data_IF_564175749125
#
_entry.id   IF_564175749125
#
_cell.length_a   1.000
_cell.length_b   1.000
_cell.length_c   1.000
_cell.angle_alpha   90.00
_cell.angle_beta   90.00
_cell.angle_gamma   90.00
#
_symmetry.space_group_name_H-M   'P 1'
#
loop_
_entity.id
_entity.type
_entity.pdbx_description
1 polymer ?
#
# COMPACT_ATOMS: atom_id res chain seq x y z
N UNK A 1 10.62 -32.08 -26.11
CA UNK A 1 9.02 -31.94 -26.72
C UNK A 1 8.05 -32.28 -26.00
N UNK A 2 6.97 -31.82 -26.57
CA UNK A 2 5.32 -31.76 -25.92
C UNK A 2 4.81 -32.75 -26.45
N UNK A 3 4.31 -33.52 -24.79
CA UNK A 3 4.45 -35.20 -25.19
C UNK A 3 2.92 -35.49 -25.20
N UNK A 4 2.33 -35.03 -26.36
CA UNK A 4 0.93 -34.88 -26.68
C UNK A 4 0.23 -34.30 -25.82
N UNK A 5 0.15 -33.04 -24.96
CA UNK A 5 -0.52 -31.48 -24.07
C UNK A 5 -1.47 -31.09 -25.37
N UNK A 6 -2.27 -31.64 -24.64
CA UNK A 6 -4.03 -31.16 -26.10
C UNK A 6 -4.30 -29.70 -25.54
N UNK A 7 -3.63 -28.91 -24.34
CA UNK A 7 -3.41 -27.60 -24.46
C UNK A 7 -2.61 -27.02 -25.12
N UNK A 8 -1.21 -28.16 -25.30
CA UNK A 8 -0.33 -27.45 -26.02
C UNK A 8 0.77 -27.32 -24.40
N UNK A 9 2.09 -27.86 -24.72
CA UNK A 9 3.28 -27.45 -23.86
C UNK A 9 4.06 -25.98 -24.08
N UNK A 10 4.01 -25.18 -22.75
CA UNK A 10 5.09 -24.27 -22.73
C UNK A 10 6.36 -23.71 -22.20
N UNK A 11 7.69 -23.53 -22.97
CA UNK A 11 8.53 -23.29 -22.01
C UNK A 11 8.64 -21.80 -22.32
N UNK A 12 8.86 -21.10 -21.19
CA UNK A 12 9.46 -20.02 -20.93
C UNK A 12 8.03 -18.66 -21.78
N UNK A 13 6.65 -18.87 -22.27
CA UNK A 13 5.97 -18.58 -22.50
C UNK A 13 6.12 -19.08 -24.28
N UNK A 14 7.24 -19.71 -24.75
CA UNK A 14 7.50 -19.96 -26.07
C UNK A 14 6.72 -21.61 -26.39
N UNK A 15 5.86 -22.31 -27.20
CA UNK A 15 5.22 -22.94 -27.42
C UNK A 15 6.12 -23.79 -27.65
N UNK A 16 6.27 -25.57 -26.76
CA UNK A 16 7.06 -26.36 -27.24
C UNK A 16 6.87 -26.90 -28.65
N UNK A 17 7.08 -26.67 -29.98
CA UNK A 17 6.63 -27.72 -31.42
C UNK A 17 7.81 -28.68 -31.31
N UNK A 18 8.93 -28.85 -31.19
CA UNK A 18 10.07 -29.41 -31.09
C UNK A 18 10.93 -30.18 -29.92
N UNK A 19 12.11 -30.96 -29.88
CA UNK A 19 12.83 -30.69 -28.98
C UNK A 19 13.67 -29.57 -28.36
N UNK A 20 13.47 -28.68 -26.78
CA UNK A 20 14.18 -27.99 -26.53
C UNK A 20 14.81 -27.74 -25.32
N UNK A 21 15.97 -27.59 -25.62
CA UNK A 21 16.93 -27.76 -24.20
C UNK A 21 16.84 -27.06 -23.39
N UNK A 22 16.54 -27.44 -21.82
CA UNK A 22 15.77 -27.01 -20.80
C UNK A 22 17.09 -26.05 -19.81
N UNK A 23 16.76 -25.30 -19.29
CA UNK A 23 17.64 -24.92 -18.38
C UNK A 23 17.21 -24.63 -16.95
N UNK A 24 18.25 -24.82 -16.08
CA UNK A 24 17.88 -24.16 -14.87
C UNK A 24 17.04 -22.57 -14.29
N UNK A 25 16.08 -22.85 -13.59
CA UNK A 25 14.80 -21.78 -13.28
C UNK A 25 13.99 -21.50 -14.86
N UNK A 26 14.22 -22.57 -15.97
CA UNK A 26 13.26 -22.55 -16.96
C UNK A 26 11.80 -22.72 -16.49
N UNK A 27 10.63 -21.91 -17.11
CA UNK A 27 9.77 -21.84 -16.55
C UNK A 27 8.12 -23.15 -17.62
N UNK A 28 8.06 -23.99 -17.05
CA UNK A 28 7.08 -24.98 -17.77
C UNK A 28 5.55 -24.75 -17.43
N UNK A 29 4.73 -24.59 -18.45
CA UNK A 29 3.55 -24.10 -18.63
C UNK A 29 3.05 -25.28 -19.48
N UNK A 30 1.67 -25.71 -18.60
CA UNK A 30 0.70 -26.71 -19.02
C UNK A 30 -0.06 -26.63 -18.59
N UNK A 31 -1.22 -26.15 -19.09
CA UNK A 31 -2.60 -25.48 -19.01
C UNK A 31 -2.73 -24.07 -18.23
N UNK A 32 -3.16 -24.35 -16.79
CA UNK A 32 -3.12 -23.35 -15.85
C UNK A 32 -1.86 -23.45 -14.84
N UNK A 33 -1.22 -24.62 -15.34
CA UNK A 33 -0.31 -24.97 -14.12
C UNK A 33 1.03 -24.89 -14.41
N UNK A 34 1.80 -23.94 -13.57
CA UNK A 34 2.93 -23.06 -13.85
C UNK A 34 4.16 -23.78 -12.82
N UNK A 35 5.08 -24.36 -13.76
CA UNK A 35 6.32 -25.34 -12.80
C UNK A 35 7.83 -24.45 -13.57
N UNK A 36 8.09 -24.77 -12.45
CA UNK A 36 10.04 -24.06 -12.72
C UNK A 36 10.72 -24.87 -11.30
N UNK A 37 11.28 -25.04 -11.92
CA UNK A 37 13.06 -25.99 -11.58
C UNK A 37 14.28 -25.71 -11.57
N UNK A 38 14.87 -26.02 -10.92
CA UNK A 38 16.50 -26.29 -10.69
C UNK A 38 17.24 -27.54 -11.19
N UNK A 39 17.90 -27.07 -12.53
CA UNK A 39 18.99 -28.20 -12.69
C UNK A 39 19.83 -27.89 -11.51
N UNK A 40 20.51 -29.10 -10.60
CA UNK A 40 21.56 -29.28 -10.17
C UNK A 40 22.49 -30.24 -10.22
N UNK A 41 23.49 -30.20 -10.88
CA UNK A 41 24.36 -31.02 -11.32
C UNK A 41 25.05 -31.67 -10.01
N UNK A 42 25.16 -33.43 -10.54
CA UNK A 42 25.33 -34.01 -8.84
C UNK A 42 26.90 -33.79 -8.39
N UNK A 43 27.93 -33.43 -9.72
CA UNK A 43 29.13 -32.54 -9.88
C UNK A 43 29.77 -31.21 -9.10
N UNK A 44 29.16 -30.54 -8.21
CA UNK A 44 29.11 -29.40 -7.56
C UNK A 44 29.51 -29.73 -6.08
N UNK A 45 31.43 -29.82 -6.53
CA UNK A 45 32.20 -30.14 -5.22
C UNK A 45 32.19 -28.85 -4.92
N UNK A 46 32.29 -28.06 -3.37
CA UNK A 46 32.56 -27.49 -2.88
C UNK A 46 34.21 -27.23 -2.45
N UNK A 47 34.59 -26.47 -3.28
CA UNK A 47 36.44 -25.83 -3.39
C UNK A 47 36.59 -25.31 -2.25
N UNK A 48 37.27 -26.14 -1.57
CA UNK A 48 38.34 -25.68 0.01
C UNK A 48 39.06 -24.72 -0.11
N UNK A 49 38.94 -23.74 0.72
CA UNK A 49 38.90 -22.32 0.77
C UNK A 49 40.45 -22.64 1.52
N UNK A 50 41.85 -22.92 0.31
CA UNK A 50 42.80 -23.19 1.21
C UNK A 50 43.89 -23.08 0.12
N UNK A 51 43.58 -22.31 -1.19
CA UNK A 51 44.87 -22.31 -2.09
C UNK A 51 44.59 -20.59 -2.84
N UNK A 52 44.97 -19.54 -2.40
CA UNK A 52 45.46 -18.67 -2.52
C UNK A 52 46.46 -17.87 -2.09
N UNK A 53 47.61 -17.60 -2.73
CA UNK A 53 48.67 -17.62 -2.70
C UNK A 53 49.08 -15.88 -1.98
N UNK A 54 50.22 -15.75 -1.03
CA UNK A 54 50.20 -14.36 -0.28
C UNK A 54 51.50 -13.89 -1.73
N UNK A 55 51.19 -12.59 -2.19
CA UNK A 55 51.85 -11.71 -2.95
C UNK A 55 51.45 -11.17 -3.54
N UNK A 56 50.76 -9.55 -2.84
CA UNK A 56 51.21 -8.78 -3.79
C UNK A 56 50.93 -7.09 -2.49
N UNK A 57 51.76 -6.71 -1.66
CA UNK A 57 52.13 -6.08 -0.88
C UNK A 57 52.46 -4.61 -1.65
N UNK A 58 51.75 -3.72 -2.44
CA UNK A 58 52.35 -2.48 -2.88
C UNK A 58 51.39 -1.92 -2.10
N UNK A 59 51.93 -0.73 -1.23
CA UNK A 59 51.17 0.44 -0.60
C UNK A 59 50.85 1.41 -2.16
N UNK A 60 50.06 1.92 -1.98
CA UNK A 60 49.72 3.36 -2.87
C UNK A 60 48.49 3.64 -1.87
N UNK A 61 48.80 5.15 -1.62
CA UNK A 61 47.70 5.46 -0.78
C UNK A 61 46.33 6.00 -1.46
N UNK A 62 45.01 5.77 -1.55
CA UNK A 62 43.90 6.11 -1.86
C UNK A 62 42.97 5.74 -0.80
N UNK A 63 42.04 6.95 -0.36
CA UNK A 63 40.91 6.81 0.33
C UNK A 63 39.44 5.79 0.32
N UNK A 64 39.40 5.05 1.34
CA UNK A 64 38.41 4.15 0.95
C UNK A 64 36.87 5.09 0.80
N UNK A 65 36.42 5.03 -0.72
CA UNK A 65 34.90 5.57 -0.68
C UNK A 65 34.63 4.36 -0.98
N UNK A 66 33.91 3.60 0.27
CA UNK A 66 33.50 2.55 0.03
C UNK A 66 31.43 2.48 -0.45
N UNK A 67 31.69 2.13 -1.59
CA UNK A 67 30.29 2.07 -1.47
C UNK A 67 29.86 0.34 -2.05
N UNK A 68 29.17 -0.31 -1.73
CA UNK A 68 28.57 -1.75 -1.54
C UNK A 68 28.06 -2.01 -2.80
N UNK A 69 29.15 -3.03 -3.33
CA UNK A 69 28.80 -3.32 -4.63
C UNK A 69 27.24 -4.17 -4.56
N UNK A 70 25.84 -4.42 -4.57
CA UNK A 70 24.90 -5.05 -4.31
C UNK A 70 24.59 -5.73 -5.74
N UNK A 71 23.89 -6.57 -5.65
CA UNK A 71 23.63 -7.73 -6.97
C UNK A 71 22.42 -7.18 -7.08
N UNK A 72 22.32 -6.67 -8.54
CA UNK A 72 21.13 -6.03 -8.94
C UNK A 72 19.87 -7.55 -9.04
N UNK A 73 19.03 -6.81 -8.24
CA UNK A 73 17.56 -7.81 -8.40
C UNK A 73 16.54 -6.92 -9.40
N UNK A 74 16.26 -7.87 -10.02
CA UNK A 74 15.00 -6.73 -10.73
C UNK A 74 13.54 -7.16 -9.99
N UNK A 75 12.78 -5.76 -9.55
CA UNK A 75 11.23 -6.48 -9.43
C UNK A 75 10.64 -6.37 -10.54
N UNK A 76 10.09 -8.13 -10.77
CA UNK A 76 8.96 -8.19 -11.24
C UNK A 76 7.57 -7.55 -11.15
N UNK A 77 7.30 -6.56 -12.06
CA UNK A 77 6.06 -6.05 -11.83
C UNK A 77 5.02 -6.75 -11.92
N UNK A 78 3.74 -6.75 -11.29
CA UNK A 78 2.56 -7.30 -11.24
C UNK A 78 1.64 -7.12 -12.43
N UNK A 79 1.81 -8.00 -13.83
CA UNK A 79 0.89 -7.36 -15.23
C UNK A 79 -0.99 -7.55 -14.57
N UNK A 80 -1.30 -6.58 -14.90
CA UNK A 80 -2.32 -6.50 -14.42
C UNK A 80 -3.10 -7.16 -16.64
N UNK A 81 -3.74 -8.00 -16.32
CA UNK A 81 -4.52 -8.32 -17.42
C UNK A 81 -6.14 -7.64 -18.03
N UNK A 82 -6.22 -6.46 -18.15
CA UNK A 82 -7.48 -5.55 -18.85
C UNK A 82 -7.38 -4.56 -18.07
N UNK A 83 -7.28 -3.68 -19.94
CA UNK A 83 -8.40 -2.67 -19.64
C UNK A 83 -7.97 -1.84 -21.29
N UNK A 84 -7.80 -2.81 -22.37
CA UNK A 84 -8.02 -2.45 -23.82
C UNK A 84 -9.45 -2.37 -24.10
N UNK A 85 -10.46 -1.59 -23.63
CA UNK A 85 -11.60 -1.02 -23.83
C UNK A 85 -11.70 0.61 -24.22
N UNK A 86 -11.01 1.02 -23.75
CA UNK A 86 -11.19 2.68 -23.73
C UNK A 86 -11.21 3.50 -24.82
N UNK A 87 -10.49 3.40 -26.07
CA UNK A 87 -10.49 4.18 -27.22
C UNK A 87 -11.63 4.40 -28.22
N UNK A 88 -12.90 3.56 -27.97
CA UNK A 88 -14.13 3.86 -28.65
C UNK A 88 -15.07 4.37 -28.11
N UNK A 89 -15.44 4.53 -26.72
CA UNK A 89 -16.23 5.68 -25.92
C UNK A 89 -16.46 7.11 -26.16
N UNK A 90 -15.05 7.74 -26.22
CA UNK A 90 -14.61 9.19 -26.55
C UNK A 90 -15.22 9.51 -27.95
N UNK A 91 -15.54 8.75 -28.86
CA UNK A 91 -16.17 9.09 -30.11
C UNK A 91 -17.75 9.07 -29.84
N UNK A 92 -18.31 8.50 -29.54
CA UNK A 92 -19.71 8.59 -29.26
C UNK A 92 -20.27 10.15 -28.11
N UNK A 93 -19.52 10.10 -27.02
CA UNK A 93 -19.96 10.94 -25.97
C UNK A 93 -19.88 12.66 -27.24
N UNK A 94 -18.79 12.69 -28.09
CA UNK A 94 -18.39 13.67 -28.23
C UNK A 94 -19.55 14.25 -29.62
N UNK A 95 -20.27 13.13 -30.42
CA UNK A 95 -21.78 13.69 -31.04
C UNK A 95 -23.11 13.81 -30.29
N UNK A 96 -22.96 12.81 -28.98
CA UNK A 96 -24.32 13.13 -28.09
C UNK A 96 -24.15 15.04 -27.70
N UNK A 97 -23.21 15.29 -27.74
CA UNK A 97 -22.58 16.47 -26.99
C UNK A 97 -23.17 17.84 -27.94
N UNK A 98 -22.95 17.55 -29.49
CA UNK A 98 -23.39 18.15 -30.14
C UNK A 98 -24.78 18.31 -30.37
N UNK A 99 -25.02 17.32 -30.71
CA UNK A 99 -26.89 17.39 -30.94
C UNK A 99 -27.72 18.02 -29.73
N UNK A 100 -27.09 17.95 -28.48
CA UNK A 100 -28.01 18.26 -27.28
C UNK A 100 -27.55 20.18 -27.45
N UNK A 101 -26.60 20.62 -27.85
CA UNK A 101 -26.31 21.99 -28.10
C UNK A 101 -27.14 22.43 -29.45
N UNK A 102 -27.34 21.81 -30.33
CA UNK A 102 -27.83 22.18 -31.40
C UNK A 102 -29.54 22.14 -31.06
N UNK A 103 -29.92 21.36 -29.91
CA UNK A 103 -31.48 21.57 -29.57
C UNK A 103 -31.59 22.72 -28.29
N UNK A 104 -30.66 22.99 -27.77
CA UNK A 104 -30.81 24.01 -27.08
C UNK A 104 -30.58 25.54 -27.43
N UNK A 105 -29.61 25.80 -29.12
CA UNK A 105 -29.88 26.70 -29.41
C UNK A 105 -31.08 27.07 -30.54
N UNK A 106 -32.22 25.94 -30.42
CA UNK A 106 -33.20 26.04 -31.23
C UNK A 106 -34.51 26.78 -30.46
N UNK A 107 -34.19 26.52 -28.70
CA UNK A 107 -34.97 26.84 -27.83
C UNK A 107 -34.56 28.49 -27.35
N UNK A 108 -33.56 29.07 -27.86
CA UNK A 108 -33.21 30.48 -27.43
C UNK A 108 -34.06 31.49 -27.96
N UNK A 109 -34.78 31.31 -29.04
CA UNK A 109 -35.23 32.99 -29.83
C UNK A 109 -36.32 33.02 -29.56
N UNK A 110 -37.00 33.26 -28.07
CA UNK A 110 -37.78 33.53 -27.51
C UNK A 110 -37.27 34.37 -26.29
N UNK A 111 -37.18 36.47 -26.34
CA UNK A 111 -37.35 36.71 -25.16
C UNK A 111 -38.08 38.35 -25.43
N UNK A 112 -39.06 38.80 -24.39
CA UNK A 112 -38.59 39.89 -24.45
C UNK A 112 -38.28 40.22 -22.43
N UNK A 113 -37.01 40.90 -22.20
CA UNK A 113 -37.06 42.14 -21.89
C UNK A 113 -37.20 42.69 -20.47
N UNK A 114 -35.88 43.34 -20.21
CA UNK A 114 -35.43 43.87 -18.92
C UNK A 114 -36.66 45.28 -18.49
N UNK A 115 -36.48 45.93 -17.51
CA UNK A 115 -35.39 46.65 -16.84
C UNK A 115 -35.56 46.59 -15.25
N UNK A 116 -33.98 47.09 -14.54
CA UNK A 116 -32.84 47.82 -14.35
C UNK A 116 -32.80 48.23 -13.10
N UNK A 117 -31.32 48.22 -12.33
CA UNK A 117 -30.21 48.76 -11.37
C UNK A 117 -31.50 49.09 -10.37
N UNK A 118 -30.54 49.05 -8.91
CA UNK A 118 -30.15 50.15 -8.46
C UNK A 118 -29.09 49.36 -7.67
N UNK A 119 -27.78 49.60 -7.03
CA UNK A 119 -26.73 49.78 -6.56
C UNK A 119 -26.80 50.12 -4.70
N UNK A 120 -26.07 49.87 -4.07
CA UNK A 120 -25.20 50.55 -2.62
C UNK A 120 -25.11 49.60 -1.43
N UNK A 121 -24.03 49.48 -1.15
CA UNK A 121 -23.61 49.15 0.48
C UNK A 121 -24.11 48.96 1.78
N UNK A 122 -23.19 48.03 2.21
CA UNK A 122 -22.69 48.20 3.78
C UNK A 122 -23.26 47.42 5.23
N UNK A 123 -22.58 46.75 5.49
CA UNK A 123 -22.58 46.39 6.67
C UNK A 123 -23.19 46.85 8.00
N UNK A 124 -23.98 46.22 8.69
CA UNK A 124 -24.23 46.20 10.41
C UNK A 124 -24.54 44.69 10.97
N UNK A 125 -23.84 44.48 12.18
CA UNK A 125 -23.69 43.35 13.39
C UNK A 125 -24.89 43.72 13.82
N UNK A 126 -25.84 42.96 14.28
CA UNK A 126 -26.73 42.61 15.50
C UNK A 126 -27.31 41.82 16.25
N UNK A 127 -26.69 40.52 17.17
CA UNK A 127 -27.68 39.90 17.72
C UNK A 127 -29.05 40.08 17.84
N UNK A 128 -29.56 39.39 17.98
CA UNK A 128 -31.06 38.96 18.70
C UNK A 128 -32.25 39.87 18.68
N UNK A 129 -32.72 38.86 18.15
CA UNK A 129 -34.83 38.87 18.94
C UNK A 129 -35.14 38.13 17.58
N UNK A 130 -35.67 37.00 18.28
CA UNK A 130 -37.05 36.33 17.98
C UNK A 130 -38.35 37.30 18.84
N UNK A 131 -38.63 38.98 17.32
CA UNK A 131 -39.62 39.18 17.74
C UNK A 131 -40.44 39.28 16.55
N UNK A 132 -42.29 38.46 16.65
CA UNK A 132 -42.79 38.46 16.04
C UNK A 132 -43.08 39.78 15.59
N UNK A 133 -43.33 39.82 14.20
CA UNK A 133 -43.89 40.93 12.78
C UNK A 133 -44.30 39.77 12.60
N UNK A 134 -45.57 39.52 12.96
CA UNK A 134 -47.22 39.56 11.80
C UNK A 134 -47.10 40.71 11.29
N UNK A 135 -46.70 41.22 10.20
CA UNK A 135 -47.21 42.27 9.06
C UNK A 135 -48.14 41.47 7.74
N UNK A 136 -48.79 41.94 7.74
CA UNK A 136 -50.06 41.71 6.91
C UNK A 136 -49.43 40.77 5.65
N UNK A 137 -49.31 39.59 5.61
CA UNK A 137 -49.13 38.53 4.59
C UNK A 137 -50.26 38.33 3.83
N UNK A 138 -50.36 38.51 2.45
CA UNK A 138 -51.71 37.92 1.83
C UNK A 138 -51.81 36.63 2.17
N UNK A 139 -52.17 35.66 2.77
CA UNK A 139 -51.89 34.41 2.60
C UNK A 139 -52.08 33.70 1.31
N UNK A 140 -50.57 33.42 1.12
CA UNK A 140 -49.79 33.08 -0.49
C UNK A 140 -50.52 31.75 -0.27
N UNK A 141 -50.81 30.73 0.54
CA UNK A 141 -51.16 29.64 0.05
C UNK A 141 -52.89 29.78 0.53
N UNK A 142 -54.08 30.58 0.50
CA UNK A 142 -55.32 30.54 1.14
C UNK A 142 -56.08 30.03 0.17
N UNK A 143 -55.42 29.72 -1.16
CA UNK A 143 -56.33 28.94 -2.26
C UNK A 143 -55.81 27.94 -2.02
N UNK A 144 -55.31 27.36 -1.26
CA UNK A 144 -54.80 25.83 -1.17
C UNK A 144 -55.57 24.56 -0.48
N UNK A 145 -55.46 23.36 -0.53
CA UNK A 145 -56.54 22.76 0.97
C UNK A 145 -55.47 22.83 2.07
N UNK A 146 -56.48 22.50 3.07
CA UNK A 146 -55.76 22.70 4.89
C UNK A 146 -54.51 21.71 4.40
N UNK A 147 -54.72 20.27 4.00
CA UNK A 147 -54.10 19.08 4.30
C UNK A 147 -52.78 19.51 3.33
N UNK A 148 -52.97 20.17 1.65
CA UNK A 148 -51.61 20.45 0.79
C UNK A 148 -51.06 21.96 1.61
N UNK A 149 -51.67 22.59 2.49
CA UNK A 149 -51.07 23.56 3.26
C UNK A 149 -50.25 23.33 4.23
N UNK A 150 -49.78 22.19 5.31
CA UNK A 150 -49.44 21.33 6.07
C UNK A 150 -48.51 20.82 5.40
N UNK A 151 -48.88 20.24 4.54
CA UNK A 151 -47.55 19.54 3.62
C UNK A 151 -46.50 20.45 3.13
N UNK A 152 -46.85 21.33 2.47
CA UNK A 152 -46.24 22.79 2.17
C UNK A 152 -45.42 23.10 3.35
N UNK A 153 -45.56 23.37 4.48
CA UNK A 153 -44.94 23.66 5.37
C UNK A 153 -44.09 23.19 6.27
N UNK A 154 -44.45 21.40 6.26
CA UNK A 154 -43.63 20.39 6.82
C UNK A 154 -42.73 19.95 6.07
N UNK A 155 -42.86 19.97 4.59
CA UNK A 155 -41.69 20.14 3.81
C UNK A 155 -40.63 21.08 3.30
N UNK A 156 -41.17 22.06 3.66
CA UNK A 156 -39.99 23.64 4.08
C UNK A 156 -39.48 23.54 5.51
N UNK A 157 -39.82 22.78 6.52
CA UNK A 157 -39.10 22.34 7.93
C UNK A 157 -38.39 21.56 7.32
N UNK A 158 -38.52 20.33 6.89
CA UNK A 158 -37.38 19.23 6.49
C UNK A 158 -36.78 19.72 5.25
N UNK A 159 -36.44 20.65 4.56
CA UNK A 159 -35.69 21.12 3.32
C UNK A 159 -34.69 22.15 4.45
N UNK A 160 -35.30 23.03 5.52
CA UNK A 160 -34.66 23.63 6.46
C UNK A 160 -33.55 23.16 7.30
N UNK A 161 -34.01 21.59 7.51
CA UNK A 161 -33.50 20.71 8.56
C UNK A 161 -32.50 19.91 7.65
N UNK A 162 -32.37 19.38 6.30
CA UNK A 162 -31.60 19.28 6.02
C UNK A 162 -30.45 20.16 5.59
N UNK A 163 -30.90 21.27 5.23
CA UNK A 163 -29.98 22.43 4.64
C UNK A 163 -29.11 22.71 5.76
N UNK A 164 -29.16 22.70 7.44
CA UNK A 164 -28.80 22.90 8.13
C UNK A 164 -27.59 21.36 8.26
N UNK A 165 -28.21 20.43 8.13
CA UNK A 165 -27.56 18.98 8.04
C UNK A 165 -26.31 19.29 6.57
N UNK A 166 -26.13 20.52 6.10
CA UNK A 166 -25.42 20.70 4.98
C UNK A 166 -26.03 19.24 3.83
N UNK A 167 -26.93 18.93 4.04
CA UNK A 167 -27.57 18.20 2.98
C UNK A 167 -28.20 18.82 1.46
N UNK A 168 -27.25 19.44 0.85
CA UNK A 168 -28.11 20.31 0.01
C UNK A 168 -28.59 19.89 -0.78
N UNK A 169 -28.45 19.04 -1.46
CA UNK A 169 -29.13 18.34 -2.70
C UNK A 169 -30.44 17.63 -2.37
N UNK A 170 -30.71 16.77 -1.09
CA UNK A 170 -31.44 16.78 -0.21
C UNK A 170 -32.51 18.01 0.33
N UNK A 171 -32.25 18.85 0.36
CA UNK A 171 -32.85 20.09 0.59
C UNK A 171 -33.49 20.97 -0.64
N UNK A 172 -32.78 20.61 -1.71
CA UNK A 172 -33.26 21.17 -3.18
C UNK A 172 -34.58 20.56 -3.43
N UNK A 173 -34.01 19.02 -3.64
CA UNK A 173 -35.38 17.92 -3.99
C UNK A 173 -36.56 18.56 -2.88
N UNK A 174 -36.64 17.95 -1.58
CA UNK A 174 -37.61 18.64 -0.82
C UNK A 174 -38.57 20.42 -0.93
N UNK A 175 -37.68 21.14 -1.33
CA UNK A 175 -38.29 22.43 -1.46
C UNK A 175 -38.63 22.92 -3.02
N UNK A 176 -38.13 21.71 -3.42
CA UNK A 176 -38.84 21.74 -5.43
C UNK A 176 -40.53 20.88 -5.50
N UNK A 177 -40.44 19.79 -4.32
CA UNK A 177 -40.88 19.43 -4.16
C UNK A 177 -42.77 20.30 -3.37
N UNK A 178 -42.57 21.33 -2.40
CA UNK A 178 -43.10 22.17 -2.26
C UNK A 178 -43.78 23.54 -3.11
N UNK A 179 -42.59 23.97 -3.96
CA UNK A 179 -42.59 24.63 -5.02
C UNK A 179 -43.51 23.85 -6.44
N UNK A 180 -43.51 22.52 -6.26
CA UNK A 180 -44.54 21.79 -7.46
C UNK A 180 -46.09 21.98 -6.99
N UNK A 181 -46.19 22.37 -5.62
CA UNK A 181 -47.38 22.19 -5.00
C UNK A 181 -48.08 23.72 -4.99
N UNK A 182 -47.25 24.88 -4.48
CA UNK A 182 -47.13 25.63 -4.40
C UNK A 182 -46.14 26.99 -5.23
N UNK A 183 -46.22 26.73 -6.93
CA UNK A 183 -45.27 27.95 -7.88
C UNK A 183 -44.80 28.98 -7.22
N UNK A 184 -45.42 29.63 -6.11
CA UNK A 184 -45.64 31.19 -6.39
C UNK A 184 -45.16 31.24 -4.71
N UNK A 185 -45.34 30.08 -4.07
CA UNK A 185 -44.89 30.45 -2.56
C UNK A 185 -43.35 31.12 -2.01
N UNK A 186 -43.76 32.16 -1.83
CA UNK A 186 -42.18 33.14 -2.06
C UNK A 186 -40.85 32.34 -0.61
N UNK A 187 -41.53 32.20 0.35
CA UNK A 187 -40.45 31.59 1.39
C UNK A 187 -40.14 30.06 0.71
N UNK A 188 -40.57 29.24 -0.03
CA UNK A 188 -39.91 28.48 -0.54
C UNK A 188 -39.24 28.83 -1.86
N UNK A 189 -39.76 29.79 -3.15
CA UNK A 189 -38.46 30.51 -3.74
C UNK A 189 -37.41 30.91 -3.40
N UNK A 190 -37.68 31.99 -2.03
CA UNK A 190 -36.47 32.15 -1.59
C UNK A 190 -35.31 31.42 -1.04
N UNK A 191 -35.81 29.76 -0.54
CA UNK A 191 -34.95 29.25 0.22
C UNK A 191 -34.64 27.79 -1.00
N UNK A 192 -34.81 27.85 -1.63
CA UNK A 192 -34.72 26.98 -3.04
C UNK A 192 -33.72 27.89 -3.70
N UNK A 193 -33.46 29.52 -4.07
CA UNK A 193 -32.51 30.08 -4.35
C UNK A 193 -31.33 29.79 -3.59
N UNK A 194 -31.36 30.08 -2.11
CA UNK A 194 -30.32 29.58 -1.44
C UNK A 194 -29.42 28.30 -1.43
N UNK A 195 -30.30 27.53 -1.05
CA UNK A 195 -30.07 26.05 -1.42
C UNK A 195 -29.48 25.99 -2.72
N UNK A 196 -29.64 26.64 -3.87
CA UNK A 196 -29.19 26.12 -5.07
C UNK A 196 -28.10 26.51 -5.69
N UNK A 197 -27.74 28.06 -4.97
CA UNK A 197 -26.22 29.06 -4.90
C UNK A 197 -25.34 27.83 -3.66
N UNK A 198 -25.65 28.14 -2.81
CA UNK A 198 -25.04 26.85 -1.78
C UNK A 198 -24.15 25.17 -2.24
N UNK A 199 -25.58 25.01 -2.57
CA UNK A 199 -25.08 23.44 -3.48
C UNK A 199 -24.45 23.53 -4.64
N UNK A 200 -24.36 24.76 -5.78
CA UNK A 200 -23.28 25.12 -6.63
C UNK A 200 -21.97 25.45 -6.23
N UNK A 201 -22.09 26.18 -5.65
CA UNK A 201 -20.67 26.49 -4.77
C UNK A 201 -19.90 25.22 -4.07
N UNK A 202 -20.17 24.33 -3.35
CA UNK A 202 -19.91 23.10 -3.22
C UNK A 202 -20.18 22.49 -3.91
N UNK A 203 -20.61 22.08 -4.70
CA UNK A 203 -19.96 21.52 -5.84
C UNK A 203 -18.84 21.52 -6.68
N UNK A 204 -18.81 23.06 -6.97
CA UNK A 204 -18.22 23.72 -7.83
C UNK A 204 -16.64 23.77 -6.79
N UNK A 205 -16.46 24.08 -5.58
CA UNK A 205 -15.20 23.48 -4.44
C UNK A 205 -14.66 22.28 -4.48
N UNK A 206 -15.66 20.88 -4.74
CA UNK A 206 -15.40 19.76 -4.73
C UNK A 206 -14.99 19.65 -5.56
N UNK A 207 -15.57 19.94 -7.46
CA UNK A 207 -14.82 19.35 -8.44
C UNK A 207 -13.38 20.31 -8.43
N UNK A 208 -12.97 21.23 -7.71
CA UNK A 208 -11.70 22.03 -7.73
C UNK A 208 -10.49 21.13 -6.78
N UNK A 209 -11.25 20.72 -5.24
CA UNK A 209 -10.15 19.95 -4.78
C UNK A 209 -10.03 18.67 -5.41
N UNK A 210 -11.22 17.60 -6.10
CA UNK A 210 -10.80 16.82 -6.96
C UNK A 210 -9.77 16.89 -8.21
N UNK A 211 -9.57 18.16 -8.58
CA UNK A 211 -8.91 18.50 -9.57
C UNK A 211 -7.44 18.69 -9.33
N UNK A 212 -7.24 18.92 -8.14
CA UNK A 212 -5.99 19.61 -7.68
C UNK A 212 -5.65 18.45 -6.92
N UNK A 213 -6.34 17.28 -6.53
CA UNK A 213 -6.35 16.39 -5.90
C UNK A 213 -5.42 15.34 -7.18
N UNK A 214 -5.78 15.57 -8.48
CA UNK A 214 -5.78 14.43 -9.10
C UNK A 214 -4.22 15.10 -9.91
N UNK A 215 -4.42 16.45 -10.25
CA UNK A 215 -3.01 17.23 -10.36
C UNK A 215 -1.96 16.93 -9.45
N UNK A 216 -2.28 16.92 -8.19
CA UNK A 216 -1.04 16.65 -7.09
C UNK A 216 -0.60 14.86 -7.31
N UNK A 217 -1.36 13.77 -7.74
CA UNK A 217 -0.83 12.09 -8.08
C UNK A 217 -0.31 12.36 -9.61
N UNK A 218 -0.81 13.44 -10.54
CA UNK A 218 0.28 13.51 -11.61
C UNK A 218 1.33 13.94 -11.62
N UNK A 219 2.15 14.84 -10.88
CA UNK A 219 2.90 15.67 -10.23
C UNK A 219 4.07 14.60 -9.42
N UNK A 220 3.40 13.67 -8.46
CA UNK A 220 3.83 12.42 -8.05
C UNK A 220 4.27 11.72 -8.68
N UNK A 221 3.39 10.98 -9.92
CA UNK A 221 4.10 9.86 -10.63
C UNK A 221 4.84 10.34 -11.87
N UNK A 222 5.24 11.58 -12.08
CA UNK A 222 6.02 12.32 -13.13
C UNK A 222 7.22 12.38 -12.33
N UNK A 223 7.46 12.87 -10.50
CA UNK A 223 8.57 12.85 -9.81
C UNK A 223 8.86 11.42 -9.81
N UNK A 224 8.00 10.58 -9.38
CA UNK A 224 8.21 8.96 -9.33
C UNK A 224 8.89 8.28 -10.87
N UNK A 225 8.60 8.58 -11.99
CA UNK A 225 9.44 8.46 -13.14
C UNK A 225 10.67 8.85 -13.62
N UNK A 226 10.88 10.12 -13.25
CA UNK A 226 12.26 11.05 -13.06
C UNK A 226 13.07 10.78 -12.15
N UNK A 227 13.26 10.40 -10.96
CA UNK A 227 13.93 9.95 -9.78
C UNK A 227 14.27 8.36 -10.79
N UNK A 228 13.36 7.37 -10.98
CA UNK A 228 13.73 5.95 -11.38
C UNK A 228 14.96 6.51 -12.41
N UNK A 229 14.04 7.04 -13.91
CA UNK A 229 15.16 7.48 -15.21
C UNK A 229 16.64 7.56 -14.93
N UNK A 230 16.72 8.96 -13.68
CA UNK A 230 18.12 9.19 -13.31
C UNK A 230 18.31 8.47 -12.37
N UNK A 231 18.11 7.29 -11.51
CA UNK A 231 18.78 6.12 -11.17
C UNK A 231 19.33 5.39 -12.25
N UNK A 232 18.49 4.98 -13.06
CA UNK A 232 19.28 4.30 -14.87
C UNK A 232 20.20 4.77 -15.19
N UNK A 233 19.62 6.06 -15.32
CA UNK A 233 20.98 6.64 -16.19
C UNK A 233 22.45 6.93 -15.56
N UNK A 234 22.22 7.32 -14.41
CA UNK A 234 23.50 7.48 -13.52
C UNK A 234 24.44 5.71 -13.21
N UNK A 235 23.46 4.62 -13.58
CA UNK A 235 23.89 3.50 -13.83
C UNK A 235 24.58 2.87 -14.88
N UNK A 236 24.55 3.89 -15.98
CA UNK A 236 24.92 3.62 -16.91
C UNK A 236 23.51 2.60 -18.11
N UNK A 237 22.66 2.19 -17.30
CA UNK A 237 21.51 1.52 -18.03
C UNK A 237 20.28 2.33 -18.98
N UNK A 238 20.91 2.78 -20.26
CA UNK A 238 20.53 4.08 -21.09
C UNK A 238 19.75 3.44 -21.77
N UNK A 239 19.11 2.12 -21.51
CA UNK A 239 17.62 2.01 -22.58
C UNK A 239 16.60 2.13 -21.95
N UNK A 240 16.94 1.62 -20.03
CA UNK A 240 15.88 1.06 -18.81
C UNK A 240 15.83 3.06 -18.94
N UNK A 241 16.53 4.05 -18.66
CA UNK A 241 16.81 5.59 -18.34
C UNK A 241 15.50 6.04 -19.39
N UNK A 242 15.83 5.41 -20.95
CA UNK A 242 14.62 6.34 -21.79
C UNK A 242 12.99 5.83 -21.83
N UNK A 243 13.09 4.47 -21.16
CA UNK A 243 11.71 3.88 -21.41
C UNK A 243 11.25 4.82 -20.11
N UNK A 244 11.88 5.10 -18.73
CA UNK A 244 11.16 5.86 -17.54
C UNK A 244 11.01 7.32 -18.29
N UNK A 245 11.79 8.16 -19.30
CA UNK A 245 11.22 9.41 -19.70
C UNK A 245 10.37 9.08 -20.77
N UNK A 246 10.23 8.53 -21.35
CA UNK A 246 8.91 8.39 -22.35
C UNK A 246 7.84 8.14 -21.60
N UNK A 247 7.75 7.45 -20.32
CA UNK A 247 6.93 7.29 -19.54
C UNK A 247 6.37 8.64 -18.98
N UNK A 248 7.14 9.57 -19.33
CA UNK A 248 7.12 10.77 -18.76
C UNK A 248 6.75 11.54 -19.27
N UNK A 249 6.95 11.68 -20.66
CA UNK A 249 6.38 12.24 -21.58
C UNK A 249 4.94 11.28 -22.21
N UNK A 250 4.87 10.72 -22.02
CA UNK A 250 3.38 10.15 -22.22
C UNK A 250 2.41 10.64 -21.13
N UNK A 251 2.78 10.81 -19.96
CA UNK A 251 1.95 11.67 -19.21
C UNK A 251 1.71 13.10 -18.99
N UNK A 252 3.24 13.53 -19.13
CA UNK A 252 3.00 15.30 -19.96
C UNK A 252 4.10 15.63 -21.20
N UNK A 253 3.70 15.17 -22.24
CA UNK A 253 4.49 15.62 -23.19
C UNK A 253 5.15 16.95 -23.14
N UNK A 254 4.44 17.89 -22.84
CA UNK A 254 5.48 19.15 -23.19
C UNK A 254 6.47 19.23 -22.04
N UNK A 255 6.70 18.59 -21.18
CA UNK A 255 7.54 18.44 -19.74
C UNK A 255 9.16 18.39 -20.53
N UNK A 256 9.52 19.92 -20.81
CA UNK A 256 10.67 20.15 -21.05
C UNK A 256 11.89 19.57 -20.45
N UNK A 257 12.02 19.51 -19.27
CA UNK A 257 12.94 18.50 -18.43
C UNK A 257 13.09 17.02 -18.90
N UNK A 258 12.09 16.14 -19.14
CA UNK A 258 11.82 14.73 -19.36
C UNK A 258 12.93 14.82 -21.24
N UNK A 259 12.29 15.67 -21.70
CA UNK A 259 12.45 15.86 -23.21
C UNK A 259 14.19 15.98 -23.21
N UNK A 260 14.55 17.11 -22.89
CA UNK A 260 16.35 16.92 -22.34
C UNK A 260 17.06 16.10 -22.21
N UNK A 261 16.63 15.30 -21.01
CA UNK A 261 17.01 14.05 -20.72
C UNK A 261 16.96 12.92 -21.19
N UNK A 262 16.13 12.73 -21.88
CA UNK A 262 15.90 11.83 -23.19
C UNK A 262 17.07 11.92 -23.81
N UNK A 263 16.88 13.13 -24.76
CA UNK A 263 17.33 13.41 -26.02
C UNK A 263 19.28 13.26 -25.35
N UNK A 264 19.94 13.56 -24.43
CA UNK A 264 20.89 13.13 -23.51
C UNK A 264 21.23 11.73 -23.35
N UNK A 265 20.16 10.70 -23.36
CA UNK A 265 20.55 9.50 -23.00
C UNK A 265 20.37 8.67 -24.57
N UNK A 266 19.58 9.51 -25.24
CA UNK A 266 19.67 8.85 -26.70
C UNK A 266 20.82 9.20 -27.47
N UNK A 267 21.86 10.23 -26.99
CA UNK A 267 22.71 10.49 -27.90
C UNK A 267 24.20 9.33 -26.71
N UNK A 268 23.94 9.43 -25.65
CA UNK A 268 24.71 8.39 -24.70
C UNK A 268 24.71 6.49 -25.77
N UNK A 269 23.42 6.56 -26.05
CA UNK A 269 22.76 5.10 -26.85
C UNK A 269 23.54 5.53 -27.76
N UNK A 270 23.69 5.92 -28.95
CA UNK A 270 23.96 5.82 -30.15
C UNK A 270 25.62 6.12 -30.13
N UNK A 271 26.30 5.97 -28.98
CA UNK A 271 27.67 6.72 -29.37
C UNK A 271 28.41 7.70 -29.62
N UNK A 272 27.55 8.37 -30.01
CA UNK A 272 27.97 10.01 -30.41
C UNK A 272 28.68 10.28 -29.08
N UNK A 273 30.03 11.19 -28.92
CA UNK A 273 30.11 11.79 -28.02
C UNK A 273 29.74 12.94 -27.50
N UNK A 274 28.99 13.06 -26.48
CA UNK A 274 28.43 14.47 -26.27
C UNK A 274 28.92 15.41 -26.84
N UNK A 275 28.21 16.76 -27.40
CA UNK A 275 28.25 17.89 -27.88
C UNK A 275 28.75 19.10 -26.65
N UNK A 276 28.53 18.17 -25.56
CA UNK A 276 29.31 19.28 -24.36
C UNK A 276 29.00 18.32 -23.23
N UNK A 277 30.54 18.15 -22.07
CA UNK A 277 31.13 17.58 -21.27
C UNK A 277 30.06 18.70 -20.04
N UNK A 278 29.26 19.05 -20.03
CA UNK A 278 28.18 19.47 -18.99
C UNK A 278 28.07 17.67 -18.08
N UNK A 279 28.65 17.90 -17.20
CA UNK A 279 27.99 16.72 -16.23
C UNK A 279 26.49 17.26 -16.24
N UNK A 280 25.46 16.60 -15.93
CA UNK A 280 24.22 17.11 -16.06
C UNK A 280 24.49 17.99 -14.39
N UNK A 281 24.21 19.66 -15.00
CA UNK A 281 24.45 20.08 -13.19
C UNK A 281 22.83 19.98 -12.87
N UNK A 282 23.17 19.62 -11.65
CA UNK A 282 22.34 19.90 -10.65
C UNK A 282 21.54 21.61 -10.72
N UNK A 283 20.49 21.73 -11.59
CA UNK A 283 19.75 22.82 -11.59
C UNK A 283 19.59 22.42 -10.24
N UNK A 284 19.31 22.92 -8.96
CA UNK A 284 18.53 22.61 -8.25
C UNK A 284 17.39 22.30 -7.98
N UNK A 285 16.25 21.26 -7.92
CA UNK A 285 15.36 21.15 -7.59
C UNK A 285 14.46 22.02 -7.24
N UNK A 286 13.77 22.87 -7.67
CA UNK A 286 12.60 23.77 -7.21
C UNK A 286 12.52 23.17 -5.76
N UNK A 287 13.08 24.28 -5.25
CA UNK A 287 12.77 24.17 -3.76
C UNK A 287 11.46 22.87 -3.43
N UNK A 288 11.81 21.60 -3.07
CA UNK A 288 10.17 21.26 -2.47
C UNK A 288 9.76 21.48 -1.54
N UNK A 289 8.70 21.98 -1.17
CA UNK A 289 8.04 22.79 -0.14
C UNK A 289 8.57 22.23 1.18
N UNK A 290 9.36 23.19 1.84
CA UNK A 290 10.42 23.28 2.88
C UNK A 290 10.24 21.67 4.24
N UNK A 291 8.83 21.40 4.27
CA UNK A 291 8.25 19.84 4.86
C UNK A 291 8.83 18.76 4.29
N UNK A 292 8.91 18.76 2.81
CA UNK A 292 9.71 17.81 1.98
C UNK A 292 10.63 17.20 2.27
N UNK A 293 11.74 18.41 1.85
CA UNK A 293 13.14 18.20 2.21
C UNK A 293 13.31 17.65 3.68
N UNK A 294 12.82 18.19 4.78
CA UNK A 294 13.29 17.85 6.51
C UNK A 294 12.82 16.62 6.20
N UNK A 295 11.81 15.85 5.83
CA UNK A 295 11.22 14.54 5.89
C UNK A 295 12.23 13.54 5.36
N UNK A 296 12.64 13.90 4.29
CA UNK A 296 13.50 12.86 3.61
C UNK A 296 15.01 12.73 4.05
N UNK A 297 15.17 14.14 4.72
CA UNK A 297 16.51 14.02 5.66
C UNK A 297 16.56 13.52 6.90
N UNK A 298 14.96 13.06 7.10
CA UNK A 298 15.04 12.11 8.70
C UNK A 298 15.04 10.79 7.84
N UNK A 299 14.34 10.78 6.41
CA UNK A 299 14.33 9.21 6.03
C UNK A 299 15.57 8.65 5.70
N UNK A 300 16.52 9.23 5.46
CA UNK A 300 18.11 9.44 5.27
C UNK A 300 18.70 8.86 6.16
N UNK A 301 18.59 10.07 7.60
CA UNK A 301 18.63 9.08 9.02
C UNK A 301 18.75 7.88 9.82
N UNK A 302 17.38 7.83 8.97
CA UNK A 302 16.47 6.12 9.42
C UNK A 302 17.55 4.88 8.98
N UNK A 303 17.81 5.73 7.82
CA UNK A 303 18.68 4.62 6.25
C UNK A 303 20.08 4.02 6.92
N UNK A 304 20.45 5.14 7.40
CA UNK A 304 21.90 5.14 7.20
C UNK A 304 22.28 4.68 8.99
N UNK A 305 21.31 5.04 10.00
CA UNK A 305 20.76 4.47 11.09
C UNK A 305 20.87 2.52 11.31
N UNK A 306 19.37 2.41 10.13
CA UNK A 306 19.23 0.95 10.23
C UNK A 306 20.17 0.47 9.98
N UNK A 307 21.39 0.47 8.96
CA UNK A 307 22.14 0.14 7.79
C UNK A 307 23.39 -0.03 8.98
N UNK A 308 23.52 0.87 9.97
CA UNK A 308 24.99 0.72 10.94
C UNK A 308 24.13 -0.18 11.85
N UNK A 309 23.11 -0.66 12.36
CA UNK A 309 22.63 -1.61 12.99
C UNK A 309 22.75 -3.24 12.55
N UNK A 310 22.23 -3.02 11.43
CA UNK A 310 22.62 -4.46 10.60
C UNK A 310 23.86 -4.86 10.42
N UNK A 311 24.99 -3.90 10.05
CA UNK A 311 26.25 -4.28 10.26
C UNK A 311 26.86 -4.65 11.77
N UNK A 312 26.63 -4.46 12.51
CA UNK A 312 26.81 -4.57 14.18
C UNK A 312 25.47 -6.16 14.43
N UNK A 313 24.83 -6.35 13.62
CA UNK A 313 24.22 -7.95 13.68
C UNK A 313 22.98 -7.54 14.56
N UNK A 314 22.49 -6.28 15.10
CA UNK A 314 21.44 -6.33 15.29
C UNK A 314 19.74 -5.92 14.78
N UNK A 315 19.67 -6.65 13.95
CA UNK A 315 19.27 -7.53 12.94
C UNK A 315 17.45 -6.77 13.37
N UNK A 316 17.03 -6.77 14.28
CA UNK A 316 15.57 -6.77 14.61
C UNK A 316 15.45 -5.22 14.73
N UNK A 317 16.45 -4.67 15.20
CA UNK A 317 16.32 -3.15 15.42
C UNK A 317 16.56 -1.85 14.45
N UNK A 318 17.46 -3.11 13.34
CA UNK A 318 17.46 -2.09 11.99
C UNK A 318 16.11 -2.15 10.95
N UNK A 319 15.59 -3.68 11.42
CA UNK A 319 14.08 -3.99 10.72
C UNK A 319 13.24 -2.86 11.07
N UNK A 320 13.16 -2.62 12.30
CA UNK A 320 12.10 -1.59 13.47
C UNK A 320 12.57 0.06 12.58
N UNK A 321 13.62 0.21 12.54
CA UNK A 321 13.97 1.46 12.20
C UNK A 321 13.79 1.69 10.17
N UNK A 322 14.37 0.66 10.01
CA UNK A 322 13.79 1.01 7.93
C UNK A 322 12.26 1.39 8.26
N UNK A 323 11.11 0.24 8.57
CA UNK A 323 9.99 0.35 8.88
C UNK A 323 9.70 1.95 9.27
N UNK A 324 10.17 2.44 10.06
CA UNK A 324 9.91 3.74 10.40
C UNK A 324 10.35 4.84 9.27
N UNK A 325 10.87 4.67 7.97
CA UNK A 325 10.69 5.25 7.06
C UNK A 325 9.16 4.86 6.01
N UNK A 326 9.18 3.83 6.38
CA UNK A 326 7.98 3.78 5.65
C UNK A 326 6.39 4.50 6.50
N UNK A 327 6.89 4.67 7.65
CA UNK A 327 5.52 5.80 7.99
C UNK A 327 5.58 6.36 7.79
N UNK A 328 7.02 7.35 7.56
CA UNK A 328 6.95 8.66 6.85
C UNK A 328 5.96 9.08 5.73
N UNK A 329 4.83 9.82 5.42
CA UNK A 329 4.54 10.71 4.74
C UNK A 329 5.08 11.54 3.77
N UNK A 330 4.77 11.67 2.86
CA UNK A 330 5.04 12.88 1.62
C UNK A 330 6.94 13.18 1.56
N UNK A 331 7.20 11.39 1.84
CA UNK A 331 8.49 11.14 1.57
C UNK A 331 8.79 11.47 -0.25
N UNK A 332 10.33 11.66 -0.74
CA UNK A 332 10.52 11.07 -2.32
C UNK A 332 10.34 9.35 -2.14
N UNK A 333 9.60 9.03 -3.36
CA UNK A 333 9.48 7.41 -3.31
C UNK A 333 11.08 6.74 -3.50
N UNK A 334 11.89 7.00 -3.70
CA UNK A 334 13.31 6.71 -3.65
C UNK A 334 13.56 5.77 -2.28
N UNK A 335 13.10 6.69 -1.25
CA UNK A 335 13.22 6.33 0.18
C UNK A 335 12.82 5.73 0.52
N UNK A 336 11.42 5.07 0.41
CA UNK A 336 10.70 4.10 0.20
C UNK A 336 11.07 2.76 -0.43
N UNK A 337 11.41 2.96 -1.37
CA UNK A 337 12.36 1.73 -2.42
C UNK A 337 13.02 1.72 -1.40
N UNK A 338 14.08 2.29 -1.00
CA UNK A 338 15.08 1.54 -0.42
C UNK A 338 15.30 1.21 1.18
N UNK A 339 14.05 1.40 1.76
CA UNK A 339 13.76 0.96 2.97
C UNK A 339 12.84 -0.80 2.68
N UNK A 340 12.66 -0.80 1.51
CA UNK A 340 11.72 -2.09 0.98
C UNK A 340 13.01 -2.91 0.82
N UNK A 341 13.41 -2.41 0.32
CA UNK A 341 15.07 -3.59 -0.47
C UNK A 341 16.01 -4.06 0.95
N UNK A 342 16.29 -3.08 2.18
CA UNK A 342 17.04 -3.15 3.23
C UNK A 342 15.84 -4.17 3.71
N UNK A 343 14.99 -4.24 4.08
CA UNK A 343 13.74 -4.51 4.83
C UNK A 343 14.13 -6.11 4.44
N UNK A 344 13.70 -6.19 2.95
CA UNK A 344 14.03 -7.59 2.10
C UNK A 344 14.87 -8.02 2.45
N UNK A 345 16.27 -7.85 2.21
CA UNK A 345 17.73 -8.33 1.97
C UNK A 345 18.06 -8.71 3.30
N UNK A 346 17.36 -8.12 4.25
CA UNK A 346 17.73 -8.50 5.79
C UNK A 346 16.91 -9.93 6.36
N UNK A 347 15.79 -9.28 5.99
CA UNK A 347 14.76 -10.86 6.05
C UNK A 347 15.76 -12.02 5.22
N UNK A 348 15.56 -11.82 4.83
CA UNK A 348 16.28 -13.28 3.44
C UNK A 348 17.31 -13.68 4.24
N UNK A 349 18.60 -12.50 4.73
CA UNK A 349 19.80 -12.73 5.59
C UNK A 349 19.46 -13.99 6.65
N UNK A 350 18.29 -13.08 7.09
CA UNK A 350 17.75 -13.99 8.83
C UNK A 350 17.42 -15.09 8.43
N UNK A 351 16.19 -15.18 7.26
CA UNK A 351 16.10 -16.69 7.24
C UNK A 351 16.65 -17.53 6.41
N UNK A 352 17.92 -17.64 5.84
CA UNK A 352 18.85 -18.47 5.56
C UNK A 352 19.93 -18.84 6.31
N UNK A 353 20.17 -17.67 7.58
CA UNK A 353 20.84 -17.80 9.24
C UNK A 353 19.72 -19.08 9.86
N UNK A 354 18.42 -19.03 10.07
CA UNK A 354 17.84 -20.13 10.93
C UNK A 354 17.11 -21.13 10.03
N UNK A 355 17.05 -21.31 8.72
CA UNK A 355 16.78 -22.46 7.81
C UNK A 355 17.44 -23.69 8.89
N UNK A 356 18.20 -23.77 8.86
CA UNK A 356 19.32 -25.19 9.76
C UNK A 356 18.25 -25.88 10.77
N UNK A 357 18.04 -24.48 11.94
CA UNK A 357 17.69 -24.18 12.92
C UNK A 357 16.30 -24.89 12.97
N UNK A 358 15.60 -24.04 11.88
CA UNK A 358 14.30 -24.53 11.34
C UNK A 358 13.78 -25.76 11.30
N UNK A 359 14.85 -26.23 10.27
CA UNK A 359 14.91 -28.18 10.04
C UNK A 359 15.23 -28.72 10.92
N UNK A 360 16.06 -28.22 11.88
CA UNK A 360 16.13 -29.35 12.84
C UNK A 360 15.26 -28.96 13.93
N UNK A 361 14.76 -28.04 14.18
CA UNK A 361 13.49 -28.29 15.21
C UNK A 361 12.43 -29.18 14.51
N UNK A 362 12.42 -28.97 13.20
CA UNK A 362 11.27 -29.69 12.48
C UNK A 362 11.65 -31.46 12.46
N UNK A 363 12.64 -31.98 12.54
CA UNK A 363 13.04 -33.18 12.35
C UNK A 363 12.52 -33.93 14.30
N UNK A 364 13.05 -32.80 15.21
CA UNK A 364 12.78 -33.39 16.51
C UNK A 364 11.13 -33.01 16.65
N UNK A 365 10.31 -32.60 16.15
CA UNK A 365 8.68 -32.38 16.63
C UNK A 365 8.47 -33.55 15.62
N UNK A 366 9.22 -34.01 14.84
CA UNK A 366 8.43 -35.62 13.74
C UNK A 366 9.14 -36.86 15.09
N UNK A 367 10.55 -36.25 15.39
CA UNK A 367 10.90 -37.39 16.53
C UNK A 367 10.27 -37.53 18.21
N UNK A 368 8.65 -36.61 17.84
CA UNK A 368 8.55 -36.12 19.29
C UNK A 368 9.26 -35.67 20.37
N UNK A 369 10.19 -35.03 20.30
CA UNK A 369 10.85 -34.59 21.31
C UNK A 369 10.65 -33.52 21.65
N UNK A 370 9.50 -33.04 21.50
CA UNK A 370 8.91 -31.65 21.84
C UNK A 370 9.47 -30.31 22.47
N UNK A 371 10.07 -30.69 23.73
CA UNK A 371 10.93 -29.83 24.56
C UNK A 371 11.77 -29.43 24.24
N UNK A 372 12.79 -30.16 23.05
CA UNK A 372 14.49 -29.54 22.69
C UNK A 372 13.59 -28.93 21.29
N UNK A 373 13.24 -29.23 20.42
CA UNK A 373 12.38 -28.60 19.91
C UNK A 373 11.85 -26.64 20.30
N UNK A 374 11.22 -26.54 21.21
CA UNK A 374 10.67 -25.35 21.97
C UNK A 374 11.76 -24.58 21.99
N UNK A 375 13.19 -25.43 22.72
CA UNK A 375 14.29 -25.06 23.20
C UNK A 375 14.54 -23.77 21.87
N UNK A 376 14.84 -24.31 21.05
CA UNK A 376 15.53 -24.17 19.98
C UNK A 376 14.47 -22.94 19.25
N UNK A 377 13.26 -23.18 18.95
CA UNK A 377 12.52 -22.44 18.36
C UNK A 377 12.07 -21.32 19.19
N UNK A 378 12.08 -21.25 20.50
CA UNK A 378 12.04 -19.97 21.38
C UNK A 378 13.18 -18.92 21.03
N UNK A 379 14.36 -19.85 21.09
CA UNK A 379 15.60 -19.18 20.49
C UNK A 379 15.91 -18.57 19.50
N UNK A 380 15.35 -18.81 18.72
CA UNK A 380 14.37 -18.34 16.90
C UNK A 380 13.51 -16.97 17.54
N UNK A 381 12.43 -17.39 18.06
CA UNK A 381 11.72 -15.93 18.33
C UNK A 381 12.43 -14.89 19.08
N UNK A 382 13.44 -15.28 20.03
CA UNK A 382 13.49 -14.14 20.68
C UNK A 382 14.40 -13.48 19.75
N UNK A 383 15.58 -13.78 18.39
CA UNK A 383 15.77 -12.45 17.96
C UNK A 383 15.22 -12.20 16.64
N UNK A 384 14.18 -13.39 16.15
CA UNK A 384 12.95 -13.02 15.48
C UNK A 384 11.73 -13.32 15.45
N UNK A 385 11.16 -12.73 16.44
CA UNK A 385 9.83 -12.45 16.85
C UNK A 385 8.94 -12.57 16.03
N UNK A 386 8.96 -12.52 14.80
CA UNK A 386 7.53 -12.14 13.38
C UNK A 386 7.83 -12.99 12.39
N UNK A 387 9.06 -14.13 12.96
CA UNK A 387 9.51 -15.43 12.13
C UNK A 387 8.12 -16.38 11.48
N UNK A 388 7.75 -16.02 10.02
CA UNK A 388 6.38 -16.76 10.03
C UNK A 388 6.71 -18.43 10.62
N UNK A 389 7.31 -19.27 9.76
CA UNK A 389 7.83 -20.62 10.16
C UNK A 389 8.08 -21.23 11.58
N UNK A 390 8.97 -20.12 12.48
CA UNK A 390 9.44 -20.37 13.69
C UNK A 390 7.75 -20.27 14.75
N UNK A 391 7.18 -19.31 14.36
CA UNK A 391 5.86 -18.77 15.25
C UNK A 391 4.98 -20.58 15.06
N UNK A 392 4.49 -20.88 13.13
CA UNK A 392 3.89 -21.93 13.29
C UNK A 392 4.42 -23.36 13.36
N UNK A 393 5.73 -23.61 13.78
CA UNK A 393 5.98 -24.59 14.40
C UNK A 393 6.36 -24.55 16.20
N UNK A 394 6.46 -23.13 16.57
CA UNK A 394 6.24 -23.50 17.92
C UNK A 394 4.98 -23.35 18.75
N UNK A 395 4.30 -22.73 18.02
CA UNK A 395 2.53 -23.29 18.25
C UNK A 395 1.83 -24.64 18.21
N UNK A 396 2.50 -25.46 16.96
CA UNK A 396 2.55 -27.01 16.79
C UNK A 396 3.09 -27.66 17.82
N UNK A 397 4.31 -27.27 18.51
CA UNK A 397 5.14 -27.79 19.49
C UNK A 397 4.45 -27.87 21.11
N UNK A 398 3.85 -26.49 21.06
CA UNK A 398 2.84 -25.95 22.32
C UNK A 398 1.73 -26.66 22.73
N UNK A 399 0.98 -26.92 21.42
CA UNK A 399 0.01 -27.67 21.18
C UNK A 399 -0.28 -29.08 21.93
N UNK A 400 1.38 -29.78 21.24
CA UNK A 400 1.62 -31.12 21.23
C UNK A 400 2.04 -31.32 22.59
N UNK A 401 2.48 -30.12 23.47
CA UNK A 401 3.34 -30.55 24.81
C UNK A 401 1.65 -30.63 25.69
N UNK A 402 0.96 -29.55 25.16
CA UNK A 402 -0.50 -29.14 25.90
C UNK A 402 -1.28 -30.78 26.12
N UNK A 403 -1.14 -31.29 24.59
CA UNK A 403 -1.94 -32.74 24.75
C UNK A 403 -0.86 -33.50 25.52
N UNK A 404 0.29 -33.78 25.73
CA UNK A 404 1.22 -34.54 26.58
C UNK A 404 0.90 -34.53 28.22
N UNK A 405 0.67 -33.12 28.25
CA UNK A 405 0.78 -32.56 29.84
C UNK A 405 -0.66 -32.84 30.19
N UNK A 406 -1.54 -33.00 29.32
CA UNK A 406 -2.94 -33.17 29.66
C UNK A 406 -2.99 -34.88 29.69
N UNK A 407 -2.56 -35.80 29.19
CA UNK A 407 -1.96 -37.26 29.49
C UNK A 407 -1.71 -37.73 30.59
N UNK A 408 -0.66 -37.49 30.88
CA UNK A 408 0.16 -37.06 31.99
C UNK A 408 -0.31 -37.26 33.32
N UNK A 409 -0.75 -35.95 33.82
CA UNK A 409 -1.66 -35.46 34.03
C UNK A 409 -2.98 -36.29 35.14
N UNK A 410 -3.82 -36.94 33.63
CA UNK A 410 -4.84 -37.91 33.93
C UNK A 410 -4.33 -38.76 34.40
N UNK A 411 -3.47 -39.66 34.02
CA UNK A 411 -2.87 -41.03 34.97
C UNK A 411 -2.44 -40.55 36.28
N UNK A 412 -1.75 -39.74 36.17
CA UNK A 412 -1.27 -39.37 37.76
C UNK A 412 -2.56 -38.92 38.71
N UNK A 413 -3.74 -38.82 38.13
CA UNK A 413 -4.72 -38.90 38.85
C UNK A 413 -5.41 -40.06 39.14
N UNK A 414 -5.21 -40.70 38.23
CA UNK A 414 -5.68 -42.29 38.19
C UNK A 414 -4.82 -43.16 39.16
N UNK A 415 -3.58 -42.90 39.34
CA UNK A 415 -2.09 -43.52 39.89
C UNK A 415 -2.46 -42.78 41.33
N UNK A 416 -3.32 -41.34 42.16
CA UNK A 416 -3.41 -41.35 43.06
C UNK A 416 -5.03 -41.72 43.55
N UNK A 417 -5.59 -41.97 42.71
CA UNK A 417 -7.37 -42.82 43.43
C UNK A 417 -6.92 -44.02 43.66
N UNK A 418 -5.81 -45.33 42.93
CA UNK A 418 -5.62 -46.31 42.92
C UNK A 418 -4.59 -46.46 44.36
N UNK A 419 -4.02 -45.24 44.97
CA UNK A 419 -3.62 -45.44 46.24
C UNK A 419 -1.88 -45.38 45.49
N UNK A 420 -1.60 -45.27 44.20
CA UNK A 420 -0.41 -45.39 43.63
C UNK A 420 0.65 -44.14 44.12
N UNK A 421 0.89 -43.13 45.29
CA UNK A 421 0.61 -41.93 45.76
C UNK A 421 2.39 -41.58 44.81
N UNK A 422 3.45 -42.41 44.99
CA UNK A 422 4.81 -42.22 44.42
C UNK A 422 4.59 -41.92 42.92
N UNK A 423 3.87 -43.14 42.42
CA UNK A 423 4.03 -42.93 40.82
C UNK A 423 3.56 -41.76 40.09
N UNK A 424 1.66 -41.13 40.73
CA UNK A 424 1.53 -40.19 40.82
C UNK A 424 2.91 -38.51 41.01
N UNK A 425 3.26 -38.43 42.00
CA UNK A 425 4.39 -37.19 42.48
C UNK A 425 5.19 -37.79 41.31
N UNK A 426 5.79 -38.62 40.70
CA UNK A 426 6.96 -38.68 39.45
C UNK A 426 6.30 -38.05 38.27
N UNK A 427 4.92 -38.16 38.24
CA UNK A 427 4.14 -37.92 36.91
C UNK A 427 3.86 -36.35 36.58
N UNK A 428 3.78 -35.53 38.19
CA UNK A 428 3.58 -34.70 38.63
C UNK A 428 4.85 -33.54 38.52
N UNK A 429 5.57 -34.10 38.96
CA UNK A 429 7.16 -33.46 38.70
C UNK A 429 7.69 -33.80 37.58
N UNK A 430 7.33 -34.55 36.30
CA UNK A 430 7.58 -34.70 35.08
C UNK A 430 7.01 -32.95 34.16
N UNK A 431 5.49 -33.06 34.83
CA UNK A 431 4.96 -31.96 34.47
C UNK A 431 5.39 -30.72 34.20
N UNK A 432 5.86 -30.61 35.73
CA UNK A 432 6.41 -29.33 35.75
C UNK A 432 7.69 -29.13 35.80
N UNK A 433 8.66 -29.90 35.01
CA UNK A 433 9.82 -29.79 34.72
C UNK A 433 9.98 -29.75 33.60
N UNK A 434 8.93 -30.25 32.89
CA UNK A 434 9.01 -30.45 31.01
C UNK A 434 7.89 -29.50 30.18
N UNK A 435 6.75 -29.11 30.84
CA UNK A 435 5.63 -28.57 30.57
C UNK A 435 5.75 -26.85 30.72
N UNK A 436 5.79 -25.60 29.50
CA UNK A 436 5.76 -24.79 30.15
C UNK A 436 4.63 -23.87 31.02
N UNK A 437 5.41 -23.26 31.79
CA UNK A 437 5.00 -22.34 33.41
C UNK A 437 3.37 -21.69 32.22
N UNK A 438 3.22 -21.43 31.24
CA UNK A 438 2.20 -21.02 30.43
C UNK A 438 1.09 -21.88 30.49
N UNK A 439 1.19 -23.38 30.65
CA UNK A 439 0.56 -24.33 30.86
C UNK A 439 -0.19 -24.20 31.49
N UNK A 440 -1.85 -24.80 31.46
CA UNK A 440 -2.70 -24.97 32.45
C UNK A 440 -2.21 -26.02 33.59
N UNK A 441 -1.80 -27.27 33.15
CA UNK A 441 -1.68 -28.44 33.27
C UNK A 441 0.01 -28.71 34.44
N UNK A 442 0.71 -27.71 33.75
CA UNK A 442 1.60 -27.38 34.37
C UNK A 442 1.46 -26.74 35.98
N UNK A 443 0.27 -26.10 35.58
CA UNK A 443 0.07 -25.05 37.32
C UNK A 443 -0.81 -25.73 38.04
N UNK A 444 -1.62 -26.94 37.67
CA UNK A 444 -2.19 -27.95 38.36
C UNK A 444 -1.28 -29.07 39.03
N UNK A 445 -0.71 -29.21 37.84
CA UNK A 445 0.39 -29.97 38.72
C UNK A 445 1.33 -29.94 39.66
N UNK A 446 1.97 -28.19 39.47
CA UNK A 446 2.42 -27.76 40.52
C UNK A 446 1.57 -27.88 42.31
N UNK A 447 0.32 -27.67 41.53
CA UNK A 447 -0.41 -27.15 42.82
C UNK A 447 -0.79 -28.52 43.58
N UNK A 448 -0.56 -30.23 42.88
CA UNK A 448 -0.88 -31.06 43.50
C UNK A 448 0.42 -31.57 44.16
N UNK A 449 1.50 -31.28 43.71
CA UNK A 449 2.68 -31.48 44.21
C UNK A 449 2.67 -30.95 45.96
N UNK A 450 2.35 -29.60 45.74
CA UNK A 450 2.56 -28.76 47.44
C UNK A 450 1.74 -29.53 48.43
N UNK A 451 0.69 -30.53 47.86
CA UNK A 451 -0.04 -31.27 48.56
C UNK A 451 0.87 -32.44 49.31
N UNK A 452 1.62 -32.83 49.02
CA UNK A 452 2.61 -33.67 49.22
C UNK A 452 4.03 -33.46 50.08
N UNK A 453 4.42 -32.30 49.66
CA UNK A 453 5.33 -31.74 50.80
C UNK A 453 4.36 -31.21 51.92
#
# INVERSE_FOLDING_TARGET
>A
KDSGSTNGTFLNHTKVESDMPLSSSDQIQLGDCLLQFALVDEAFELVPISSLSPDATQAGALSPTWEPEMPSYILKQPQAPFLRVLKQRKLFFALGSLLLLLGLFLFMEQKPKSPTERTIAEESKTKGALGRQADKTVDELAGITQVDREYILAKMQEAKDYYKNRQYGKAQLVVQEALRIAPNYKPALDLNAIIGQTFEDQSLETQKREAQKEEKKLEEEIQYHLSVALDYFNRQQWEKALEEYDKILELQPDLEEAQKRRQVVQEKLSGKAPASDEKPTVIAPQKPPYQKNLKNKQAEKLLAQGSQLAQEGKMKEALGTWRNVLRLEGLNPQYYAKAEQFITFTKEQMEQKYLPLITQAKVLIESKEYVKAKEILDGILKEYPTHPEAQAASERVTFALHGLAKKEYTEAIIDENVGRVDSAKEKFKWIVDRIPASDEYHQKAKNKLKKYE
#
